data_IF_470481212139
#
_entry.id   IF_470481212139
#
_cell.length_a   1.000
_cell.length_b   1.000
_cell.length_c   1.000
_cell.angle_alpha   90.00
_cell.angle_beta   90.00
_cell.angle_gamma   90.00
#
_symmetry.space_group_name_H-M   'P 1'
#
loop_
_entity.id
_entity.type
_entity.pdbx_description
1 polymer ?
#
# COMPACT_ATOMS: atom_id res chain seq x y z
N UNK A 1 -17.41 20.00 -5.50
CA UNK A 1 -16.80 18.96 -6.37
C UNK A 1 -17.33 17.23 -6.01
N UNK A 2 -18.33 17.14 -7.09
CA UNK A 2 -18.89 15.65 -6.71
C UNK A 2 -18.31 14.17 -6.59
N UNK A 3 -17.98 13.68 -6.10
CA UNK A 3 -17.52 12.51 -5.78
C UNK A 3 -18.08 11.50 -6.67
N UNK A 4 -16.51 11.05 -7.48
CA UNK A 4 -17.20 9.84 -8.35
C UNK A 4 -17.22 8.70 -7.86
N UNK A 5 -18.82 8.16 -8.11
CA UNK A 5 -19.42 6.75 -7.77
C UNK A 5 -18.44 5.90 -8.94
N UNK A 6 -17.41 4.65 -8.28
CA UNK A 6 -16.54 3.69 -9.51
C UNK A 6 -17.85 2.65 -9.47
N UNK A 7 -17.50 2.14 -10.46
CA UNK A 7 -18.09 0.62 -10.88
C UNK A 7 -17.43 -0.44 -10.02
N UNK A 8 -17.99 -1.98 -10.45
CA UNK A 8 -17.34 -3.04 -10.08
C UNK A 8 -15.99 -3.30 -11.53
N UNK A 9 -16.49 -2.60 -12.18
CA UNK A 9 -15.20 -3.02 -13.40
C UNK A 9 -14.29 -2.12 -12.78
N UNK A 10 -14.59 -0.31 -12.70
CA UNK A 10 -13.36 0.38 -12.61
C UNK A 10 -12.56 0.20 -11.41
N UNK A 11 -13.22 -0.42 -10.38
CA UNK A 11 -12.57 -0.81 -8.85
C UNK A 11 -11.79 -2.01 -9.12
N UNK A 12 -12.19 -2.68 -10.44
CA UNK A 12 -11.19 -4.36 -10.37
C UNK A 12 -10.08 -3.99 -11.45
N UNK A 13 -10.09 -2.62 -12.42
CA UNK A 13 -9.28 -2.08 -13.33
C UNK A 13 -8.16 -1.28 -12.08
N UNK A 14 -8.51 -0.80 -11.27
CA UNK A 14 -7.98 0.16 -10.22
C UNK A 14 -6.86 -0.77 -9.10
N UNK A 15 -7.26 -1.87 -8.96
CA UNK A 15 -6.96 -2.30 -7.96
C UNK A 15 -5.28 -2.64 -7.85
N UNK A 16 -4.55 -2.64 -8.79
CA UNK A 16 -3.39 -2.19 -8.47
C UNK A 16 -2.89 -1.08 -8.14
N UNK A 17 -3.29 -0.17 -8.43
CA UNK A 17 -2.92 1.34 -8.42
C UNK A 17 -3.45 1.88 -7.28
N UNK A 18 -4.28 0.98 -6.51
CA UNK A 18 -4.29 0.70 -5.01
C UNK A 18 -3.69 0.41 -4.35
N UNK A 19 -3.41 -1.24 -4.44
CA UNK A 19 -2.51 -2.02 -3.93
C UNK A 19 -0.87 -1.15 -3.69
N UNK A 20 -0.94 -0.38 -4.45
CA UNK A 20 0.55 0.05 -5.02
C UNK A 20 0.87 1.72 -4.24
N UNK A 21 -0.68 2.43 -3.25
CA UNK A 21 -0.64 3.35 -3.21
C UNK A 21 -0.65 4.66 -4.43
N UNK A 22 -0.93 4.36 -5.80
CA UNK A 22 -0.29 5.23 -6.78
C UNK A 22 -1.94 6.17 -7.35
N UNK A 23 -2.78 5.40 -6.51
CA UNK A 23 -4.04 6.82 -6.84
C UNK A 23 -4.01 8.11 -6.42
N UNK A 24 -4.62 8.82 -7.16
CA UNK A 24 -4.47 10.40 -6.42
C UNK A 24 -5.61 9.91 -5.38
N UNK A 25 -5.23 11.20 -4.54
CA UNK A 25 -6.71 11.08 -3.27
C UNK A 25 -7.74 11.13 -3.64
N UNK A 26 -8.32 11.78 -4.36
CA UNK A 26 -10.18 11.81 -5.07
C UNK A 26 -10.33 10.62 -5.41
N UNK A 27 -9.62 9.56 -6.47
CA UNK A 27 -9.72 8.40 -6.38
C UNK A 27 -9.32 7.29 -5.50
N UNK A 28 -9.03 7.47 -4.71
CA UNK A 28 -8.46 6.68 -3.31
C UNK A 28 -10.00 6.60 -2.57
N UNK A 29 -10.35 7.82 -2.35
CA UNK A 29 -11.57 7.93 -1.51
C UNK A 29 -12.63 7.40 -2.12
N UNK A 30 -13.04 7.48 -3.34
CA UNK A 30 -13.62 6.78 -4.37
C UNK A 30 -14.12 5.43 -4.66
N UNK A 31 -12.84 4.96 -4.90
CA UNK A 31 -12.47 3.27 -4.61
C UNK A 31 -12.88 2.66 -2.93
N UNK A 32 -12.55 3.48 -1.67
CA UNK A 32 -13.29 3.31 -0.28
C UNK A 32 -14.30 3.32 0.11
N UNK A 33 -14.83 4.73 -0.49
CA UNK A 33 -16.69 4.20 -0.79
C UNK A 33 -17.23 3.32 -1.42
N UNK A 34 -16.92 2.41 -2.70
CA UNK A 34 -17.14 1.83 -3.80
C UNK A 34 -16.68 -0.04 -2.33
N UNK A 35 -16.19 -0.08 -1.90
CA UNK A 35 -15.24 -1.37 -1.07
C UNK A 35 -16.10 -0.72 -0.02
N UNK A 36 -16.79 0.53 0.66
CA UNK A 36 -17.36 -0.22 2.11
C UNK A 36 -19.05 -0.10 1.57
N UNK A 37 -19.60 0.12 0.18
CA UNK A 37 -20.70 -0.25 -0.20
C UNK A 37 -20.89 -1.48 -1.03
N UNK A 38 -19.82 -2.35 -1.68
CA UNK A 38 -19.56 -3.74 -2.15
C UNK A 38 -19.41 -4.50 -1.81
N UNK A 39 -19.67 -5.56 -0.81
CA UNK A 39 -18.82 -7.19 -0.37
C UNK A 39 -18.22 -7.53 -1.41
N UNK A 40 -18.68 -7.68 -2.53
CA UNK A 40 -17.90 -8.39 -3.54
C UNK A 40 -16.45 -7.54 -4.10
N UNK A 41 -16.01 -6.84 -3.78
CA UNK A 41 -15.13 -5.82 -4.17
C UNK A 41 -14.45 -5.97 -3.10
N UNK A 42 -14.62 -5.96 -2.03
CA UNK A 42 -14.27 -6.10 -0.49
C UNK A 42 -13.53 -7.28 -0.43
N UNK A 43 -13.91 -8.17 -0.86
CA UNK A 43 -13.39 -9.84 -0.97
C UNK A 43 -12.43 -10.05 -2.06
N UNK A 44 -12.55 -9.73 -3.23
CA UNK A 44 -11.98 -9.18 -4.53
C UNK A 44 -10.39 -8.65 -4.08
N UNK A 45 -10.69 -7.72 -3.18
CA UNK A 45 -9.16 -6.88 -2.97
C UNK A 45 -8.46 -7.55 -1.70
N UNK A 46 -8.87 -8.36 -0.93
CA UNK A 46 -8.59 -8.86 -0.08
C UNK A 46 -8.06 -10.24 -0.79
N UNK A 47 -8.36 -10.82 -1.69
CA UNK A 47 -8.13 -12.13 -2.69
C UNK A 47 -6.60 -11.47 -3.08
N UNK A 48 -6.85 -10.27 -4.28
CA UNK A 48 -5.50 -9.68 -4.31
C UNK A 48 -4.41 -9.11 -3.81
N UNK A 49 -4.65 -8.65 -1.92
CA UNK A 49 -3.69 -8.91 -1.28
C UNK A 49 -2.89 -10.40 -0.80
N UNK A 50 -3.77 -11.26 -0.67
CA UNK A 50 -2.99 -12.84 -0.46
C UNK A 50 -2.15 -12.84 -1.39
N UNK A 51 -2.82 -12.75 -3.02
CA UNK A 51 -1.86 -13.28 -3.97
C UNK A 51 -0.25 -12.18 -4.18
N UNK A 52 -0.65 -10.68 -3.29
CA UNK A 52 0.56 -10.43 -3.28
C UNK A 52 1.74 -10.84 -2.41
N UNK A 53 0.73 -11.08 -0.92
CA UNK A 53 1.55 -11.94 0.18
C UNK A 53 2.13 -13.04 -0.37
N UNK A 54 1.58 -13.68 -1.03
CA UNK A 54 2.18 -14.96 -1.56
C UNK A 54 3.51 -14.89 -2.58
N UNK A 55 3.46 -13.71 -3.58
CA UNK A 55 4.64 -13.82 -4.21
C UNK A 55 5.38 -13.01 -3.47
N UNK A 56 5.41 -12.33 -2.98
CA UNK A 56 6.36 -11.49 -1.28
C UNK A 56 7.31 -12.45 -0.86
N UNK A 57 6.44 -13.36 -0.69
CA UNK A 57 6.92 -14.98 0.08
C UNK A 57 7.76 -15.87 -0.66
N UNK A 58 7.82 -15.57 -1.97
CA UNK A 58 8.91 -16.43 -3.01
C UNK A 58 10.20 -15.57 -3.30
N UNK A 59 9.52 -14.59 -3.30
CA UNK A 59 10.73 -13.46 -3.85
C UNK A 59 11.68 -13.55 -2.26
N UNK A 60 12.53 -14.52 -1.86
CA UNK A 60 14.03 -14.54 -1.09
C UNK A 60 14.85 -13.40 -1.38
N UNK A 61 14.62 -11.99 -1.79
CA UNK A 61 14.89 -10.98 -0.97
C UNK A 61 15.05 -10.13 -0.18
N UNK A 62 14.99 -11.28 1.23
CA UNK A 62 15.42 -10.88 2.32
C UNK A 62 16.60 -9.99 2.86
N UNK A 63 16.67 -8.86 3.24
CA UNK A 63 17.87 -8.20 3.51
C UNK A 63 18.09 -8.81 4.47
N UNK A 64 19.09 -8.75 4.86
CA UNK A 64 20.31 -9.89 5.73
C UNK A 64 19.94 -9.00 7.38
N UNK A 65 19.78 -9.67 8.06
CA UNK A 65 19.77 -9.40 9.83
C UNK A 65 20.88 -8.01 9.63
N UNK A 66 21.90 -8.43 9.11
CA UNK A 66 22.71 -7.18 8.87
C UNK A 66 22.96 -6.34 8.42
N UNK A 67 22.22 -6.47 7.20
CA UNK A 67 22.02 -5.06 6.14
C UNK A 67 20.74 -4.37 7.00
N UNK A 68 19.97 -5.16 7.79
CA UNK A 68 18.75 -4.50 8.59
C UNK A 68 19.46 -3.65 9.60
N UNK A 69 20.33 -4.09 10.19
CA UNK A 69 21.08 -3.80 11.24
C UNK A 69 21.83 -2.31 10.91
N UNK A 70 22.59 -2.44 10.03
CA UNK A 70 22.84 -1.44 9.58
C UNK A 70 22.26 0.00 8.97
N UNK A 71 21.02 -0.57 8.59
CA UNK A 71 19.56 0.64 7.58
C UNK A 71 19.47 1.22 8.96
N UNK A 72 18.94 0.33 10.36
CA UNK A 72 18.65 0.98 11.54
C UNK A 72 19.27 1.61 11.93
N UNK A 73 20.66 1.17 12.23
CA UNK A 73 21.63 2.58 13.02
C UNK A 73 21.95 3.95 11.96
N UNK A 74 21.70 4.05 10.77
CA UNK A 74 21.73 5.24 9.61
C UNK A 74 20.73 5.94 10.28
N UNK A 75 19.35 5.39 10.17
CA UNK A 75 17.86 5.98 10.74
C UNK A 75 18.29 6.70 12.03
N UNK A 76 18.82 5.88 13.15
CA UNK A 76 18.76 6.07 14.12
C UNK A 76 19.70 7.72 14.55
N UNK A 77 20.81 7.48 13.82
CA UNK A 77 21.76 8.18 14.01
C UNK A 77 21.08 9.70 13.53
N UNK A 78 20.74 9.50 12.27
CA UNK A 78 20.02 10.75 11.19
C UNK A 78 18.85 11.26 12.69
N UNK A 79 18.14 10.48 12.67
CA UNK A 79 17.02 11.28 13.97
C UNK A 79 17.80 12.23 14.77
N UNK A 80 19.15 11.37 15.76
CA UNK A 80 19.25 11.86 16.57
C UNK A 80 20.30 13.41 16.24
N UNK A 81 21.06 13.45 15.25
CA UNK A 81 21.21 14.86 14.17
C UNK A 81 19.90 15.54 13.84
N UNK A 82 19.19 15.21 13.36
CA UNK A 82 17.95 16.23 13.29
C UNK A 82 17.18 16.43 14.82
N UNK A 83 17.32 15.77 15.60
CA UNK A 83 17.13 16.24 16.87
C UNK A 83 18.20 17.28 17.64
N UNK A 84 19.69 17.34 17.09
CA UNK A 84 20.70 18.09 18.04
C UNK A 84 21.45 19.44 16.91
N UNK A 85 21.07 19.20 15.55
CA UNK A 85 21.35 19.87 14.33
C UNK A 85 20.38 20.78 13.51
N UNK A 86 19.89 22.01 14.06
CA UNK A 86 18.96 23.07 13.20
C UNK A 86 17.69 23.05 13.62
#
# INVERSE_FOLDING_TARGET
>A
MTSRKLTCQETVELVTDYLEAALLPEMESAFNQHLDACPGCNIYVAQMRRTLQTLRRLVDETISTEEQGELLQLFQTWQKQDILGD
#
